data_IF_658488981888
#
_entry.id   IF_658488981888
#
_cell.length_a   1.000
_cell.length_b   1.000
_cell.length_c   1.000
_cell.angle_alpha   90.00
_cell.angle_beta   90.00
_cell.angle_gamma   90.00
#
_symmetry.space_group_name_H-M   'P 1'
#
loop_
_entity.id
_entity.type
_entity.pdbx_description
1 polymer ?
#
# COMPACT_ATOMS: atom_id res chain seq x y z
N UNK A 1 -42.72 -29.26 37.19
CA UNK A 1 -42.45 -27.71 37.60
C UNK A 1 -42.61 -27.50 39.15
N UNK A 2 -40.96 -27.35 39.40
CA UNK A 2 -40.56 -26.89 40.68
C UNK A 2 -39.59 -26.08 40.87
N UNK A 3 -39.94 -24.60 41.05
CA UNK A 3 -38.56 -23.54 40.87
C UNK A 3 -37.66 -23.94 42.02
N UNK A 4 -36.86 -23.29 41.31
CA UNK A 4 -35.16 -22.91 42.12
C UNK A 4 -34.92 -21.38 41.89
N UNK A 5 -35.27 -20.55 43.19
CA UNK A 5 -35.62 -19.12 43.29
C UNK A 5 -33.71 -18.34 43.29
N UNK A 6 -34.30 -17.15 42.78
CA UNK A 6 -33.14 -16.35 42.84
C UNK A 6 -32.96 -15.89 44.17
N UNK A 7 -31.63 -15.06 44.42
CA UNK A 7 -31.16 -14.56 45.33
C UNK A 7 -29.35 -15.14 45.78
N UNK A 8 -28.23 -13.68 45.43
CA UNK A 8 -27.03 -13.96 46.11
C UNK A 8 -26.12 -14.76 45.37
N UNK A 9 -24.93 -14.42 45.10
CA UNK A 9 -23.97 -13.79 45.72
C UNK A 9 -23.10 -12.61 44.73
N UNK A 10 -23.48 -11.11 44.64
CA UNK A 10 -22.58 -10.08 44.27
C UNK A 10 -21.36 -10.16 44.73
N UNK A 11 -20.44 -11.01 43.69
CA UNK A 11 -18.68 -10.80 43.44
C UNK A 11 -18.22 -9.73 43.53
N UNK A 12 -17.96 -8.94 43.75
CA UNK A 12 -16.78 -7.70 43.92
C UNK A 12 -16.33 -7.66 42.96
N UNK A 13 -16.13 -6.96 41.99
CA UNK A 13 -15.13 -5.95 42.08
C UNK A 13 -13.44 -6.35 41.83
N UNK A 14 -13.56 -7.20 40.28
CA UNK A 14 -11.85 -7.07 39.51
C UNK A 14 -11.38 -6.24 38.73
N UNK A 15 -11.68 -4.88 39.61
CA UNK A 15 -10.79 -3.39 39.12
C UNK A 15 -9.49 -3.92 39.26
N UNK A 16 -8.90 -4.67 38.09
CA UNK A 16 -7.74 -4.76 37.97
C UNK A 16 -7.07 -3.42 36.95
N UNK A 17 -6.86 -2.79 36.96
CA UNK A 17 -6.03 -1.79 36.11
C UNK A 17 -4.64 -1.84 35.95
N UNK A 18 -4.73 -2.52 34.83
CA UNK A 18 -3.79 -2.52 33.87
C UNK A 18 -3.83 -1.12 33.13
N UNK A 19 -3.31 -0.23 33.64
CA UNK A 19 -2.70 1.23 33.29
C UNK A 19 -1.13 0.82 32.37
N UNK A 20 -1.27 0.17 31.22
CA UNK A 20 0.15 0.20 30.62
C UNK A 20 -0.18 1.53 29.68
N UNK A 21 0.09 2.75 30.12
CA UNK A 21 -0.19 3.95 29.30
C UNK A 21 1.30 4.28 28.67
N UNK A 22 1.85 3.57 28.16
CA UNK A 22 2.57 3.80 26.89
C UNK A 22 2.72 4.82 25.91
N UNK A 23 3.02 6.02 26.57
CA UNK A 23 2.60 7.00 25.43
C UNK A 23 3.82 7.14 24.59
N UNK A 24 4.29 6.05 23.44
CA UNK A 24 4.94 6.15 22.50
C UNK A 24 5.31 7.58 21.98
N UNK A 25 6.53 7.56 22.49
CA UNK A 25 7.39 9.26 22.75
C UNK A 25 7.31 8.99 20.72
N UNK A 26 6.76 10.31 19.81
CA UNK A 26 6.95 10.24 18.37
C UNK A 26 8.99 9.80 18.23
N UNK A 27 9.25 9.29 17.76
CA UNK A 27 10.13 8.94 16.84
C UNK A 27 11.29 10.20 16.89
N UNK A 28 12.43 10.23 17.31
CA UNK A 28 13.15 11.91 17.04
C UNK A 28 12.86 11.74 15.58
N UNK A 29 12.83 12.78 15.38
CA UNK A 29 13.10 13.57 13.99
C UNK A 29 14.41 12.73 13.45
N UNK A 30 14.51 12.10 12.74
CA UNK A 30 15.74 11.47 11.76
C UNK A 30 16.20 13.02 11.08
N UNK A 31 18.30 13.09 10.80
CA UNK A 31 18.38 14.28 10.49
C UNK A 31 17.40 14.21 9.26
N UNK A 32 17.27 15.43 8.51
CA UNK A 32 16.61 15.70 7.15
C UNK A 32 17.79 15.12 6.12
N UNK A 33 17.20 13.92 6.04
CA UNK A 33 17.32 13.26 4.65
C UNK A 33 17.50 14.59 4.08
N UNK A 34 18.69 15.11 3.49
CA UNK A 34 19.45 16.02 2.39
C UNK A 34 18.89 15.52 1.54
N UNK A 35 18.18 15.39 0.86
CA UNK A 35 17.69 15.16 -0.37
C UNK A 35 18.97 16.11 -1.28
N UNK A 36 20.08 14.84 -1.50
CA UNK A 36 21.25 15.30 -2.19
C UNK A 36 20.37 15.13 -3.78
N UNK A 37 19.27 15.69 -4.30
CA UNK A 37 19.32 16.08 -5.62
C UNK A 37 20.44 16.68 -5.93
N UNK A 38 21.01 15.17 -6.67
CA UNK A 38 22.13 15.56 -7.40
C UNK A 38 21.97 16.63 -8.49
N UNK A 39 22.84 17.76 -8.45
CA UNK A 39 22.83 18.96 -9.47
C UNK A 39 22.49 18.46 -10.53
N UNK A 40 21.33 18.79 -11.43
CA UNK A 40 21.68 18.51 -12.92
C UNK A 40 22.87 18.88 -13.35
N UNK A 41 24.08 17.96 -14.09
CA UNK A 41 25.25 18.66 -14.49
C UNK A 41 24.98 18.19 -16.23
N UNK A 42 25.14 18.92 -17.24
CA UNK A 42 24.98 18.48 -18.77
C UNK A 42 24.37 18.11 -19.31
N UNK A 43 23.50 19.55 -19.42
CA UNK A 43 22.55 19.03 -21.28
C UNK A 43 24.05 19.01 -21.83
N UNK A 44 24.06 18.11 -22.34
CA UNK A 44 24.43 18.01 -23.92
C UNK A 44 23.54 17.47 -24.67
N UNK A 45 23.62 19.10 -25.77
CA UNK A 45 22.45 19.01 -26.54
C UNK A 45 22.33 17.66 -27.77
N UNK A 46 21.77 16.83 -27.60
CA UNK A 46 21.56 15.74 -28.73
C UNK A 46 20.90 16.48 -29.62
N UNK A 47 21.48 17.13 -30.66
CA UNK A 47 20.46 17.09 -31.99
C UNK A 47 19.02 15.89 -32.13
N UNK A 48 17.95 16.53 -31.47
CA UNK A 48 16.49 15.88 -32.15
C UNK A 48 16.70 15.66 -33.57
N UNK A 49 16.78 14.34 -33.56
CA UNK A 49 16.27 14.03 -34.77
C UNK A 49 15.20 13.06 -34.53
N UNK A 50 13.86 13.42 -35.10
CA UNK A 50 12.63 13.35 -34.78
C UNK A 50 12.48 11.80 -33.96
N UNK A 51 12.42 11.44 -32.84
CA UNK A 51 11.79 10.23 -32.41
C UNK A 51 10.89 10.18 -33.06
N UNK A 52 10.49 9.43 -33.94
CA UNK A 52 9.05 9.37 -34.01
C UNK A 52 8.01 8.54 -32.80
N UNK A 53 6.67 9.68 -32.40
CA UNK A 53 6.04 9.13 -31.40
C UNK A 53 6.37 7.79 -31.09
N UNK A 54 6.56 7.19 -29.84
CA UNK A 54 6.73 5.77 -29.38
C UNK A 54 5.63 6.02 -28.69
N UNK A 55 4.79 4.65 -29.12
CA UNK A 55 3.27 4.77 -29.13
C UNK A 55 3.39 4.78 -27.48
N UNK A 56 2.80 5.38 -26.86
CA UNK A 56 2.70 5.38 -24.88
C UNK A 56 2.47 4.18 -24.59
N UNK A 57 2.66 3.14 -23.91
CA UNK A 57 1.93 1.90 -23.40
C UNK A 57 0.70 2.50 -22.44
N UNK A 58 -0.41 1.40 -23.14
CA UNK A 58 -1.69 1.87 -22.36
C UNK A 58 -2.04 1.85 -20.50
N UNK A 59 -2.59 3.03 -19.97
CA UNK A 59 -2.49 2.92 -18.49
C UNK A 59 -3.31 1.75 -18.07
N UNK A 60 -3.23 1.05 -16.99
CA UNK A 60 -3.58 0.28 -16.60
C UNK A 60 -4.49 0.98 -15.55
N UNK A 61 -5.78 0.26 -14.64
CA UNK A 61 -6.77 1.26 -14.25
C UNK A 61 -6.01 0.54 -12.87
N UNK A 62 -5.82 1.40 -11.27
CA UNK A 62 -5.37 1.38 -10.31
C UNK A 62 -6.72 1.01 -9.80
N UNK A 63 -7.12 0.19 -8.97
CA UNK A 63 -7.85 -0.42 -8.04
C UNK A 63 -7.53 -0.51 -6.21
N UNK A 64 -8.03 0.17 -5.41
CA UNK A 64 -7.76 0.56 -4.04
C UNK A 64 -7.72 -1.19 -3.34
N UNK A 65 -6.49 -1.51 -3.85
CA UNK A 65 -6.31 -3.07 -2.55
C UNK A 65 -5.04 -2.71 -1.68
N UNK A 66 -5.01 -3.78 -0.67
CA UNK A 66 -4.26 -3.72 0.34
C UNK A 66 -4.14 -4.94 1.12
N UNK A 67 -2.63 -4.73 1.51
CA UNK A 67 -2.39 -6.35 2.43
C UNK A 67 -1.57 -6.05 3.52
N UNK A 68 -1.68 -6.74 4.21
CA UNK A 68 -0.77 -6.52 5.85
C UNK A 68 0.40 -7.60 5.45
N UNK A 69 1.14 -7.19 5.63
CA UNK A 69 2.85 -8.09 5.47
C UNK A 69 3.92 -7.90 6.38
N UNK A 70 4.00 -8.95 7.32
CA UNK A 70 4.84 -8.47 9.05
C UNK A 70 4.03 -7.37 9.51
N UNK A 71 3.32 -7.05 9.63
CA UNK A 71 2.56 -5.89 10.14
C UNK A 71 2.76 -5.09 9.62
N UNK A 72 3.14 -4.91 8.02
CA UNK A 72 3.26 -3.34 7.72
C UNK A 72 2.11 -3.47 6.77
N UNK A 73 1.05 -2.61 6.47
CA UNK A 73 0.20 -2.34 5.51
C UNK A 73 0.78 -1.94 4.07
N UNK A 74 0.52 -2.64 3.00
CA UNK A 74 0.88 -2.17 2.01
C UNK A 74 0.13 -2.67 1.00
N UNK A 75 -0.57 -1.30 0.11
CA UNK A 75 -1.26 -0.56 -1.35
C UNK A 75 -0.48 -1.68 -2.39
N UNK A 76 -1.33 -2.51 -3.06
CA UNK A 76 -1.44 -2.67 -5.04
C UNK A 76 -2.61 -3.07 -5.35
N UNK A 77 -2.19 -1.33 -6.15
CA UNK A 77 -3.26 -1.15 -6.58
C UNK A 77 -3.49 -1.95 -8.02
N UNK A 78 -2.43 -2.61 -8.31
CA UNK A 78 -2.50 -3.33 -9.81
C UNK A 78 -2.46 -5.14 -9.22
N UNK A 79 -2.72 -5.44 -8.30
CA UNK A 79 -3.07 -7.04 -7.99
C UNK A 79 -3.70 -7.56 -8.84
N UNK A 80 -4.53 -6.64 -9.58
CA UNK A 80 -5.76 -7.52 -10.44
C UNK A 80 -5.00 -8.36 -11.89
N UNK A 81 -3.48 -7.49 -12.44
CA UNK A 81 -3.03 -7.72 -13.46
C UNK A 81 -2.08 -9.69 -13.15
N UNK A 82 -2.44 -9.51 -11.67
CA UNK A 82 -1.19 -10.97 -11.56
C UNK A 82 -2.11 -12.26 -11.77
N UNK A 83 -3.30 -11.97 -12.31
CA UNK A 83 -4.28 -13.50 -12.62
C UNK A 83 -4.33 -13.47 -14.50
N UNK A 84 -4.82 -14.76 -14.76
CA UNK A 84 -4.67 -14.69 -16.13
C UNK A 84 -6.01 -14.83 -16.68
N UNK A 85 -6.71 -13.70 -16.29
CA UNK A 85 -7.96 -13.27 -16.79
C UNK A 85 -7.98 -13.13 -18.86
N UNK A 86 -9.17 -12.66 -18.94
CA UNK A 86 -9.70 -11.73 -19.91
C UNK A 86 -9.40 -10.52 -20.12
N UNK A 87 -9.28 -9.85 -19.09
CA UNK A 87 -8.99 -8.51 -19.12
C UNK A 87 -7.64 -8.50 -19.09
N UNK A 88 -7.01 -9.21 -18.19
CA UNK A 88 -5.59 -9.50 -18.31
C UNK A 88 -4.84 -9.65 -19.44
N UNK A 89 -5.21 -10.06 -20.06
CA UNK A 89 -4.60 -10.41 -21.63
C UNK A 89 -5.23 -9.75 -22.11
N UNK A 90 -6.36 -8.81 -22.50
CA UNK A 90 -6.76 -7.58 -23.28
C UNK A 90 -6.04 -6.63 -22.98
N UNK A 91 -5.33 -6.49 -21.48
CA UNK A 91 -4.31 -5.21 -20.68
C UNK A 91 -2.81 -5.52 -21.75
N UNK A 92 -2.78 -6.53 -21.62
CA UNK A 92 -1.03 -7.42 -22.17
C UNK A 92 -1.01 -6.98 -23.70
N UNK A 93 -2.09 -7.45 -24.47
CA UNK A 93 -2.34 -7.45 -25.68
C UNK A 93 -1.97 -5.75 -26.31
N UNK A 94 -2.45 -5.23 -25.54
CA UNK A 94 -2.51 -3.66 -26.16
C UNK A 94 -1.04 -3.01 -25.31
N UNK A 95 -0.44 -3.28 -24.75
CA UNK A 95 0.53 -3.40 -23.77
C UNK A 95 2.03 -3.76 -24.55
N UNK A 96 1.52 -4.89 -25.40
CA UNK A 96 3.25 -5.50 -26.16
C UNK A 96 3.26 -4.23 -27.51
N UNK A 97 4.11 -3.46 -27.64
CA UNK A 97 4.93 -2.32 -28.92
C UNK A 97 5.16 -2.86 -30.03
N UNK A 98 5.24 -4.58 -30.13
CA UNK A 98 6.16 -5.03 -31.04
C UNK A 98 4.89 -6.70 -31.22
N UNK A 99 4.48 -6.78 -30.95
CA UNK A 99 3.88 -8.12 -30.89
C UNK A 99 2.60 -7.93 -32.50
N UNK A 100 3.01 -7.34 -33.73
CA UNK A 100 2.35 -7.35 -34.59
C UNK A 100 2.77 -7.98 -35.64
#
# INVERSE_FOLDING_TARGET
>A
MRSIPVVSVVVASWFGLVACGGKSAPPPAGPPVADERVAGEGEDAVKEEGVAPSARPPLAEARPETDTLHGVTVSDPYRWLEGETAEVKAWSARACVSCA
#
